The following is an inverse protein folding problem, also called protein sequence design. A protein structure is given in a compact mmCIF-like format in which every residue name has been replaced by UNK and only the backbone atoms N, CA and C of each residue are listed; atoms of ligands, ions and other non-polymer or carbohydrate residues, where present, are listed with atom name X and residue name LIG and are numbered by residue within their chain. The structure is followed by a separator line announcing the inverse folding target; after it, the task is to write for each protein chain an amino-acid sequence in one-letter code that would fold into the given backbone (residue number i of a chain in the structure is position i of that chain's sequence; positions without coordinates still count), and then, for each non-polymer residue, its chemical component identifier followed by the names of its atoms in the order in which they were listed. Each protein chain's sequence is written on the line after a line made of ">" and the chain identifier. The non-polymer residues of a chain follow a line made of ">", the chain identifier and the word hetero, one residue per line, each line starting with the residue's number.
data_IF_213512855221
#
_entry.id   IF_213512855221
#
_cell.length_a   1.000
_cell.length_b   1.000
_cell.length_c   1.000
_cell.angle_alpha   90.00
_cell.angle_beta   90.00
_cell.angle_gamma   90.00
#
_symmetry.space_group_name_H-M   'P 1'
#
loop_
_entity.id
_entity.type
_entity.pdbx_description
1 polymer ?
#
# COMPACT_ATOMS: atom_id res chain seq x y z
N UNK A 1 22.78 9.49 10.70
CA UNK A 1 22.75 8.36 10.56
C UNK A 1 23.32 7.95 9.36
N UNK A 2 24.34 7.20 8.66
CA UNK A 2 25.25 7.16 7.52
C UNK A 2 24.73 5.66 7.37
N UNK A 3 24.10 4.61 6.41
CA UNK A 3 24.43 3.40 6.03
C UNK A 3 25.40 3.11 5.10
N UNK A 4 26.13 2.57 5.37
CA UNK A 4 27.30 1.85 4.69
C UNK A 4 27.06 0.10 4.70
N UNK A 5 26.75 0.12 3.60
CA UNK A 5 26.73 -1.92 3.47
C UNK A 5 27.77 -2.50 3.05
N UNK A 6 28.52 -3.27 3.47
CA UNK A 6 29.68 -4.02 3.44
C UNK A 6 29.33 -4.75 2.41
N UNK A 7 29.95 -5.35 0.80
CA UNK A 7 29.71 -6.01 0.19
C UNK A 7 30.52 -7.59 0.68
N UNK A 8 29.69 -8.25 0.44
CA UNK A 8 30.63 -9.30 0.45
C UNK A 8 31.29 -9.76 -0.61
N UNK A 9 32.35 -10.06 -0.07
CA UNK A 9 34.02 -9.75 -0.99
C UNK A 9 33.82 -11.68 -1.79
N UNK A 10 33.05 -12.29 -1.80
CA UNK A 10 32.76 -13.91 -2.35
C UNK A 10 33.11 -13.87 -3.86
N UNK A 11 33.98 -14.13 -4.53
CA UNK A 11 33.98 -13.90 -6.10
C UNK A 11 33.55 -14.83 -6.76
N UNK A 12 32.97 -16.03 -5.90
CA UNK A 12 32.01 -17.42 -6.47
C UNK A 12 30.69 -17.10 -6.77
N UNK A 13 30.28 -16.21 -6.13
CA UNK A 13 29.03 -16.16 -5.91
C UNK A 13 28.11 -14.97 -7.13
N UNK A 14 28.68 -15.65 -8.13
CA UNK A 14 28.48 -14.35 -9.63
C UNK A 14 27.36 -15.75 -9.97
N UNK A 15 26.39 -15.80 -9.56
CA UNK A 15 25.24 -16.25 -9.48
C UNK A 15 23.71 -15.14 -10.03
N UNK A 16 23.04 -14.93 -11.11
CA UNK A 16 22.25 -14.11 -11.88
C UNK A 16 21.73 -13.23 -10.55
N UNK A 17 21.69 -11.89 -10.35
CA UNK A 17 21.06 -10.96 -9.78
C UNK A 17 19.88 -11.11 -10.24
N UNK A 18 18.67 -11.71 -9.33
CA UNK A 18 17.65 -11.35 -9.66
C UNK A 18 16.89 -10.09 -9.86
N UNK A 19 16.88 -9.54 -10.97
CA UNK A 19 16.57 -8.08 -11.22
C UNK A 19 14.80 -7.98 -10.97
N UNK A 20 14.87 -7.57 -9.78
CA UNK A 20 13.71 -7.71 -8.94
C UNK A 20 13.54 -6.45 -8.95
N UNK A 21 14.42 -5.26 -8.61
CA UNK A 21 14.45 -3.73 -8.06
C UNK A 21 14.07 -3.37 -9.66
N UNK A 22 15.37 -3.47 -10.55
CA UNK A 22 15.34 -2.80 -12.02
C UNK A 22 13.51 -2.74 -12.63
N UNK A 23 13.22 -4.03 -12.73
CA UNK A 23 11.85 -4.13 -13.09
C UNK A 23 10.93 -3.49 -13.07
N UNK A 24 10.83 -2.96 -11.29
CA UNK A 24 10.39 -2.42 -10.85
C UNK A 24 10.16 -0.49 -11.51
N UNK A 25 11.33 -0.95 -12.26
CA UNK A 25 11.04 0.69 -13.23
C UNK A 25 10.81 1.16 -14.56
N UNK A 26 10.51 -0.64 -15.31
CA UNK A 26 9.93 -1.00 -16.35
C UNK A 26 8.32 -0.47 -16.73
N UNK A 27 7.73 0.31 -16.26
CA UNK A 27 6.43 0.15 -16.03
C UNK A 27 6.19 1.82 -16.90
N UNK A 28 5.15 2.09 -17.21
CA UNK A 28 4.50 3.42 -17.76
C UNK A 28 4.54 4.10 -16.26
N UNK A 29 5.17 5.64 -16.91
CA UNK A 29 4.98 6.14 -15.64
C UNK A 29 3.70 7.12 -15.79
N UNK A 30 3.00 7.85 -14.81
CA UNK A 30 1.91 7.88 -14.43
C UNK A 30 1.73 9.51 -13.21
N UNK A 31 1.15 10.16 -13.50
CA UNK A 31 1.29 11.58 -12.65
C UNK A 31 -0.48 11.44 -11.94
N UNK A 32 -0.50 11.51 -10.45
CA UNK A 32 -1.78 11.68 -9.78
C UNK A 32 -2.20 12.74 -8.99
N UNK A 33 -3.47 13.14 -8.62
CA UNK A 33 -3.49 14.55 -7.50
C UNK A 33 -5.03 14.52 -7.44
N UNK A 34 -5.41 15.33 -6.31
CA UNK A 34 -6.73 15.44 -6.14
C UNK A 34 -6.44 16.77 -5.71
N UNK A 35 -8.01 17.08 -4.67
CA UNK A 35 -7.61 18.28 -3.59
C UNK A 35 -7.26 18.43 -2.74
N UNK A 36 -6.35 17.69 -2.32
CA UNK A 36 -5.13 17.80 -1.37
C UNK A 36 -4.58 15.88 -1.50
N UNK A 37 -3.32 15.72 -1.61
CA UNK A 37 -2.62 14.45 -0.68
C UNK A 37 -2.67 14.91 0.87
N UNK A 38 -2.83 13.44 0.83
CA UNK A 38 -2.21 13.87 2.94
C UNK A 38 -1.35 12.61 3.38
N UNK A 39 -0.16 13.22 3.46
CA UNK A 39 0.95 12.32 4.09
C UNK A 39 1.79 12.98 5.06
N UNK A 40 2.45 12.79 5.53
CA UNK A 40 3.39 13.11 6.71
C UNK A 40 2.54 14.09 7.76
N UNK A 41 1.24 13.12 8.19
CA UNK A 41 0.02 13.90 8.95
C UNK A 41 -0.33 15.81 8.28
N UNK A 42 0.00 15.80 7.02
CA UNK A 42 -0.14 16.99 6.04
C UNK A 42 -0.73 16.99 5.20
N UNK A 43 -1.88 17.83 4.85
CA UNK A 43 -2.72 18.38 4.01
C UNK A 43 -1.85 19.13 2.83
N UNK A 44 -1.57 18.53 2.03
CA UNK A 44 -0.55 19.41 0.63
C UNK A 44 -1.67 19.10 -0.95
N UNK A 45 -2.47 20.62 -0.66
CA UNK A 45 -3.10 20.94 -1.91
C UNK A 45 -1.93 21.05 -2.79
N UNK A 46 -2.35 21.47 -4.38
CA UNK A 46 -1.73 21.59 -5.70
C UNK A 46 -0.46 20.78 -5.80
N UNK A 47 -0.66 19.20 -5.46
CA UNK A 47 0.55 18.57 -5.35
C UNK A 47 0.03 17.21 -6.24
N UNK A 48 0.78 17.01 -7.22
CA UNK A 48 0.97 15.57 -7.43
C UNK A 48 1.89 15.02 -7.44
N UNK A 49 1.57 13.20 -7.72
CA UNK A 49 2.89 12.54 -7.72
C UNK A 49 2.67 11.44 -8.56
N UNK A 50 4.20 11.09 -9.11
CA UNK A 50 4.42 9.89 -9.90
C UNK A 50 4.27 8.92 -9.46
N UNK A 51 3.99 7.55 -10.19
CA UNK A 51 3.84 6.57 -9.95
C UNK A 51 4.44 5.66 -11.23
N UNK A 52 5.51 4.91 -11.05
CA UNK A 52 5.85 3.99 -12.10
C UNK A 52 6.24 2.83 -11.06
N UNK A 53 5.71 1.73 -12.34
CA UNK A 53 5.70 -0.04 -11.80
C UNK A 53 5.41 -0.72 -10.75
N UNK A 54 4.41 0.43 -9.62
CA UNK A 54 3.70 0.34 -8.14
C UNK A 54 4.43 1.57 -7.53
N UNK A 55 5.60 1.99 -7.87
CA UNK A 55 6.64 2.70 -6.99
C UNK A 55 6.14 4.23 -6.68
N UNK A 56 6.36 5.30 -5.82
CA UNK A 56 6.13 6.40 -6.11
C UNK A 56 7.57 7.41 -6.28
N UNK A 57 7.75 8.22 -7.21
CA UNK A 57 8.87 8.62 -7.50
C UNK A 57 9.18 9.54 -6.71
N UNK A 58 8.09 10.63 -7.46
CA UNK A 58 8.76 12.35 -6.93
C UNK A 58 7.22 12.58 -6.84
N UNK A 59 7.00 13.87 -6.01
CA UNK A 59 6.56 14.54 -5.86
C UNK A 59 6.78 15.97 -5.81
N UNK A 60 5.76 17.01 -6.83
CA UNK A 60 6.31 18.48 -7.17
C UNK A 60 4.70 19.21 -7.34
N UNK A 61 4.48 20.35 -6.65
CA UNK A 61 3.42 21.42 -7.60
C UNK A 61 2.75 21.17 -9.12
N UNK A 62 1.56 21.19 -9.14
CA UNK A 62 0.86 20.70 -10.59
C UNK A 62 1.58 22.08 -11.37
N UNK A 63 1.27 22.98 -10.94
CA UNK A 63 1.94 24.24 -11.38
C UNK A 63 3.82 24.04 -11.79
N UNK A 64 4.34 23.10 -11.44
CA UNK A 64 5.52 22.86 -11.94
C UNK A 64 5.58 21.24 -12.76
N UNK A 65 4.74 20.87 -13.32
CA UNK A 65 4.29 20.05 -14.16
C UNK A 65 5.08 20.35 -15.87
N UNK A 66 5.56 19.74 -16.48
CA UNK A 66 5.53 20.11 -18.05
C UNK A 66 4.75 19.63 -18.75
N UNK A 67 4.28 20.03 -19.64
CA UNK A 67 3.31 19.70 -20.52
C UNK A 67 3.26 18.32 -21.04
N UNK A 68 4.08 17.59 -21.22
CA UNK A 68 4.41 16.49 -21.12
C UNK A 68 3.19 15.33 -19.85
N UNK A 69 4.08 15.70 -18.24
CA UNK A 69 3.28 14.75 -17.61
C UNK A 69 2.37 15.33 -17.22
N UNK A 70 1.82 16.80 -17.74
CA UNK A 70 0.49 17.21 -17.02
C UNK A 70 -0.68 16.48 -17.83
N UNK A 71 0.04 16.36 -19.62
CA UNK A 71 -0.57 15.49 -20.39
C UNK A 71 -1.06 13.51 -20.22
N UNK A 72 -0.35 13.25 -18.75
CA UNK A 72 -0.17 12.00 -18.41
C UNK A 72 -1.12 12.44 -16.96
N UNK A 73 -1.49 13.53 -16.21
CA UNK A 73 -2.07 13.80 -14.83
C UNK A 73 -3.39 12.98 -14.95
N UNK A 74 -3.73 12.22 -13.80
CA UNK A 74 -5.16 12.09 -13.27
C UNK A 74 -5.39 12.61 -12.32
N UNK A 75 -6.47 13.57 -12.43
CA UNK A 75 -7.19 14.48 -11.30
C UNK A 75 -8.25 13.67 -10.83
N UNK A 76 -8.06 13.67 -9.22
CA UNK A 76 -9.49 12.90 -8.60
C UNK A 76 -10.08 14.30 -7.93
N UNK A 77 -11.01 15.21 -8.97
CA UNK A 77 -11.70 16.12 -7.72
C UNK A 77 -13.13 15.66 -7.14
N UNK A 78 -12.76 16.76 -5.93
CA UNK A 78 -13.60 16.45 -4.86
C UNK A 78 -13.23 15.22 -3.82
N UNK A 79 -11.93 14.77 -4.57
CA UNK A 79 -11.13 13.72 -3.53
C UNK A 79 -10.02 13.87 -2.82
N UNK A 80 -9.69 13.07 -1.52
CA UNK A 80 -8.59 12.92 -1.00
C UNK A 80 -7.80 12.08 -1.52
N UNK A 81 -6.30 11.89 -1.56
CA UNK A 81 -5.38 10.79 -1.93
C UNK A 81 -4.53 10.83 -0.58
N UNK A 82 -4.94 9.48 0.47
CA UNK A 82 -4.07 9.08 1.41
C UNK A 82 -3.09 7.98 1.48
N UNK A 83 -2.36 7.57 2.12
CA UNK A 83 -1.46 6.33 2.06
C UNK A 83 -3.01 5.46 2.83
N UNK A 84 -3.03 3.97 2.11
CA UNK A 84 -3.72 3.16 2.24
C UNK A 84 -3.51 3.11 4.05
N UNK A 85 -5.04 2.20 4.51
CA UNK A 85 -4.58 2.01 5.72
C UNK A 85 -3.74 0.47 5.77
N UNK A 86 -2.98 0.31 6.97
CA UNK A 86 -2.24 -1.21 7.17
C UNK A 86 -3.26 -1.64 8.68
N UNK A 87 -3.96 -3.01 8.31
CA UNK A 87 -4.48 -3.48 8.76
C UNK A 87 -3.49 -4.42 9.51
N UNK A 88 -2.80 -3.89 10.60
CA UNK A 88 -1.84 -4.99 11.54
C UNK A 88 -2.33 -6.23 11.98
N UNK A 89 -3.64 -6.29 12.35
CA UNK A 89 -4.44 -7.61 13.21
C UNK A 89 -5.63 -7.69 12.61
N UNK A 90 -5.99 -9.40 11.75
CA UNK A 90 -7.36 -9.15 11.17
C UNK A 90 -7.16 -11.26 11.42
N UNK A 91 -8.49 -11.46 11.98
CA UNK A 91 -8.95 -12.74 11.64
C UNK A 91 -9.98 -13.20 10.21
N UNK A 92 -9.26 -13.21 9.21
CA UNK A 92 -9.64 -13.55 7.77
C UNK A 92 -11.20 -14.44 7.42
N UNK A 93 -10.89 -15.42 8.32
CA UNK A 93 -11.71 -16.54 8.09
C UNK A 93 -12.95 -15.69 9.03
N UNK A 94 -13.14 -15.00 10.22
CA UNK A 94 -13.97 -14.65 11.09
C UNK A 94 -15.08 -13.65 10.48
N UNK A 95 -14.63 -12.84 8.71
CA UNK A 95 -15.24 -12.32 8.04
C UNK A 95 -16.53 -13.11 8.18
N UNK A 96 -16.91 -13.93 7.98
CA UNK A 96 -17.89 -15.03 7.47
C UNK A 96 -18.65 -15.19 8.86
N UNK A 97 -18.39 -14.49 9.91
CA UNK A 97 -18.94 -14.85 11.39
C UNK A 97 -19.48 -13.35 12.00
N UNK A 98 -19.42 -12.56 10.71
CA UNK A 98 -19.91 -11.27 11.25
C UNK A 98 -21.60 -11.41 11.37
N UNK A 99 -21.67 -10.57 12.53
CA UNK A 99 -23.20 -10.85 13.20
C UNK A 99 -23.46 -11.52 13.86
N UNK A 100 -22.72 -12.98 14.16
CA UNK A 100 -23.18 -13.75 15.41
C UNK A 100 -22.67 -13.50 16.42
N UNK A 101 -23.30 -13.66 17.07
CA UNK A 101 -22.97 -13.15 18.77
C UNK A 101 -22.60 -12.13 19.28
N UNK A 102 -23.26 -11.25 18.42
CA UNK A 102 -22.61 -9.70 18.68
C UNK A 102 -23.33 -9.42 20.51
N UNK A 103 -24.33 -9.75 20.91
CA UNK A 103 -24.78 -9.58 22.27
C UNK A 103 -24.23 -10.38 23.35
N UNK A 104 -23.83 -11.43 22.67
CA UNK A 104 -22.99 -12.47 23.71
C UNK A 104 -22.04 -11.61 24.50
N UNK A 105 -21.86 -12.63 26.18
CA UNK A 105 -20.51 -12.37 27.03
C UNK A 105 -19.65 -12.89 26.02
N UNK A 106 -17.71 -12.53 25.73
CA UNK A 106 -16.84 -13.19 25.49
C UNK A 106 -16.85 -14.59 25.49
N UNK A 107 -17.39 -16.01 26.63
CA UNK A 107 -16.97 -16.57 26.48
C UNK A 107 -17.78 -17.38 25.47
N UNK A 108 -19.69 -17.03 25.69
CA UNK A 108 -20.67 -17.29 24.55
C UNK A 108 -19.97 -16.85 23.18
N UNK A 109 -19.65 -15.81 23.20
CA UNK A 109 -19.26 -15.44 21.69
C UNK A 109 -18.09 -16.41 21.15
N UNK A 110 -17.37 -17.00 22.32
CA UNK A 110 -15.66 -17.76 21.38
C UNK A 110 -16.69 -19.33 21.44
N UNK A 111 -17.23 -19.65 22.29
CA UNK A 111 -17.57 -21.47 22.03
C UNK A 111 -18.48 -21.44 21.47
N UNK A 112 -19.85 -20.45 21.38
CA UNK A 112 -21.53 -20.98 20.74
C UNK A 112 -21.07 -20.46 19.12
N UNK A 113 -20.46 -18.93 19.10
CA UNK A 113 -19.75 -18.39 17.91
C UNK A 113 -18.99 -19.02 17.26
N UNK A 114 -17.58 -18.41 17.75
CA UNK A 114 -16.03 -18.71 16.79
C UNK A 114 -16.01 -20.18 16.99
N UNK A 115 -15.70 -20.88 18.01
CA UNK A 115 -15.31 -21.95 17.96
C UNK A 115 -15.76 -23.19 17.22
N UNK A 116 -17.24 -23.17 17.41
CA UNK A 116 -18.61 -23.78 16.56
C UNK A 116 -18.09 -23.84 15.44
N UNK A 117 -18.41 -23.05 14.70
CA UNK A 117 -17.80 -22.64 13.12
C UNK A 117 -16.97 -22.74 12.62
N UNK A 118 -15.39 -22.40 13.47
CA UNK A 118 -13.93 -22.42 12.88
C UNK A 118 -13.71 -24.08 12.54
N UNK A 119 -14.51 -25.00 13.05
CA UNK A 119 -13.95 -26.39 13.20
C UNK A 119 -14.81 -26.88 12.02
N UNK A 120 -15.90 -26.21 11.32
CA UNK A 120 -16.23 -26.03 9.97
C UNK A 120 -15.69 -26.02 8.68
N UNK A 121 -14.63 -24.96 9.19
CA UNK A 121 -13.72 -24.70 8.32
C UNK A 121 -12.03 -24.47 8.15
N UNK A 122 -12.03 -26.12 8.35
CA UNK A 122 -10.89 -27.25 7.79
C UNK A 122 -11.06 -27.51 6.97
N UNK A 123 -10.28 -27.55 5.83
CA UNK A 123 -10.45 -28.06 4.31
C UNK A 123 -9.81 -29.83 4.77
#
# INVERSE_FOLDING_TARGET
>A
MSWSFFGSSDPDRMGEGDGGFESLFMGESRWYSAEFLYTDNQRLPDTAFEVQGGVILQRKPISALSDEESAKLVHYSGCAITPGFVNSHNHSFQSLLKGICDDADFFTWRDDGLYKYARLMTA
#
